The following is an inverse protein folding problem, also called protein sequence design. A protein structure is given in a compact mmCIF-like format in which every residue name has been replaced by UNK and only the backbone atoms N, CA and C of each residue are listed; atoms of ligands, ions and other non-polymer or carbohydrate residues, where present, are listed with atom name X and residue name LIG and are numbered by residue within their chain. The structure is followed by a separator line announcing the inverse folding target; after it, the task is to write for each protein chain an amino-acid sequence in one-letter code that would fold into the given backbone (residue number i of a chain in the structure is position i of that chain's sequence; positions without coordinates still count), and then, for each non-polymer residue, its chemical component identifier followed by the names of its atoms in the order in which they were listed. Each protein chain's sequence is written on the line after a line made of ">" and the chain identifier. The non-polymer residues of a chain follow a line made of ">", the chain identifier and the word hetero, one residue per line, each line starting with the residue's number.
data_IF_739816813341
#
_entry.id   IF_739816813341
#
_cell.length_a   1.000
_cell.length_b   1.000
_cell.length_c   1.000
_cell.angle_alpha   90.00
_cell.angle_beta   90.00
_cell.angle_gamma   90.00
#
_symmetry.space_group_name_H-M   'P 1'
#
loop_
_entity.id
_entity.type
_entity.pdbx_description
1 polymer ?
#
# COMPACT_ATOMS: atom_id res chain seq x y z
N UNK A 1 -9.49 -3.86 32.07
CA UNK A 1 -8.31 -2.26 32.00
C UNK A 1 -9.28 -1.77 31.16
N UNK A 2 -9.15 -0.21 30.99
CA UNK A 2 -9.87 0.73 30.30
C UNK A 2 -9.47 0.92 29.39
N UNK A 3 -9.65 2.24 28.06
CA UNK A 3 -9.06 3.02 26.99
C UNK A 3 -7.96 3.48 27.81
N UNK A 4 -6.56 3.80 26.92
CA UNK A 4 -5.19 3.92 27.12
C UNK A 4 -5.11 5.01 26.16
N UNK A 5 -4.62 6.37 26.56
CA UNK A 5 -3.69 7.09 25.56
C UNK A 5 -2.59 6.42 25.17
N UNK A 6 -2.56 6.97 23.59
CA UNK A 6 -1.41 6.12 22.50
C UNK A 6 -0.33 6.94 22.78
N UNK A 7 0.21 7.37 23.94
CA UNK A 7 1.57 7.95 24.27
C UNK A 7 2.00 6.93 24.66
N UNK A 8 3.79 7.11 24.74
CA UNK A 8 4.84 6.44 25.22
C UNK A 8 4.77 5.89 26.94
N UNK A 9 4.89 7.31 27.28
CA UNK A 9 4.73 7.80 28.88
C UNK A 9 3.78 6.89 29.43
N UNK A 10 2.28 6.61 29.19
CA UNK A 10 0.94 6.13 29.11
C UNK A 10 1.34 4.46 29.06
N UNK A 11 1.28 4.16 27.95
CA UNK A 11 1.94 2.60 27.35
C UNK A 11 3.18 2.07 28.68
N UNK A 12 4.54 2.55 28.98
CA UNK A 12 5.40 2.32 29.86
C UNK A 12 5.14 2.44 31.36
N UNK A 13 4.18 3.12 31.71
CA UNK A 13 3.19 3.05 33.09
C UNK A 13 2.46 1.87 33.13
N UNK A 14 1.66 1.82 32.26
CA UNK A 14 0.77 0.39 32.13
C UNK A 14 1.75 -0.78 31.83
N UNK A 15 2.65 -0.98 31.14
CA UNK A 15 3.78 -1.83 31.59
C UNK A 15 4.20 -2.24 32.54
N UNK A 16 4.70 -1.44 33.46
CA UNK A 16 4.99 -1.69 34.69
C UNK A 16 3.49 -2.18 36.06
N UNK A 17 2.91 -1.68 35.58
CA UNK A 17 1.69 -1.94 36.32
C UNK A 17 1.15 -3.78 35.88
N UNK A 18 1.38 -3.77 34.90
CA UNK A 18 1.06 -5.07 34.42
C UNK A 18 1.67 -6.60 34.71
N UNK A 19 3.76 -6.29 34.73
CA UNK A 19 4.17 -7.23 35.52
C UNK A 19 5.76 -6.81 35.10
N UNK A 20 6.52 -7.92 35.04
CA UNK A 20 7.51 -8.01 34.39
C UNK A 20 7.72 -8.39 32.94
N UNK A 21 8.34 -7.59 32.14
CA UNK A 21 8.63 -7.68 30.71
C UNK A 21 9.24 -9.41 30.22
N UNK A 22 9.63 -10.12 30.82
CA UNK A 22 9.78 -11.54 30.33
C UNK A 22 8.52 -12.54 30.70
N UNK A 23 7.67 -12.03 31.51
CA UNK A 23 6.58 -12.23 31.65
C UNK A 23 5.35 -12.19 30.30
N UNK A 24 5.45 -11.01 30.27
CA UNK A 24 4.14 -9.80 29.41
C UNK A 24 4.22 -10.88 27.75
N UNK A 25 3.25 -11.32 27.18
CA UNK A 25 3.23 -11.19 25.79
C UNK A 25 1.82 -10.31 25.38
N UNK A 26 2.13 -9.39 24.25
CA UNK A 26 1.33 -8.23 24.33
C UNK A 26 0.95 -8.67 22.47
N UNK A 27 -0.14 -8.63 22.32
CA UNK A 27 -0.77 -8.33 21.02
C UNK A 27 -1.29 -6.93 20.30
N UNK A 28 -1.71 -6.93 19.21
CA UNK A 28 -2.69 -5.75 18.77
C UNK A 28 -3.13 -6.08 17.35
N UNK A 29 -4.54 -5.58 17.08
CA UNK A 29 -4.91 -5.79 15.43
C UNK A 29 -4.55 -4.60 14.67
N UNK A 30 -3.68 -5.16 13.68
CA UNK A 30 -3.05 -3.90 12.96
C UNK A 30 -4.23 -3.08 12.32
N UNK A 31 -4.10 -2.06 12.27
CA UNK A 31 -5.21 -0.92 11.76
C UNK A 31 -3.57 0.41 10.79
N UNK A 32 -4.37 1.08 10.44
CA UNK A 32 -3.93 2.55 9.92
C UNK A 32 -2.64 2.92 10.65
N UNK A 33 -2.52 2.57 11.77
CA UNK A 33 -1.55 3.29 13.03
C UNK A 33 -0.31 3.31 12.80
N UNK A 34 -0.22 2.21 11.96
CA UNK A 34 1.36 1.42 11.38
C UNK A 34 2.12 0.82 12.86
N UNK A 35 3.21 0.73 12.83
CA UNK A 35 3.79 -0.14 13.60
C UNK A 35 4.35 0.11 14.68
N UNK A 36 4.21 1.53 15.20
CA UNK A 36 4.92 2.55 16.06
C UNK A 36 4.90 2.02 17.68
N UNK A 37 3.85 1.45 17.74
CA UNK A 37 2.87 1.00 19.06
C UNK A 37 4.15 -0.59 19.05
N UNK A 38 4.42 -1.42 17.66
CA UNK A 38 5.24 -2.24 18.59
C UNK A 38 6.22 -2.16 18.51
N UNK A 39 6.73 -1.30 17.70
CA UNK A 39 8.63 -1.03 17.96
C UNK A 39 8.70 -0.69 19.31
N UNK A 40 7.46 0.67 19.86
CA UNK A 40 7.86 1.20 21.91
C UNK A 40 7.76 -0.43 22.39
N UNK A 41 7.15 -1.16 22.37
CA UNK A 41 7.01 -2.82 23.27
C UNK A 41 8.00 -3.31 22.55
N UNK A 42 8.71 -3.39 21.79
CA UNK A 42 9.54 -4.57 21.40
C UNK A 42 10.76 -3.16 21.96
N UNK A 43 11.13 -2.15 22.14
CA UNK A 43 12.45 -1.21 22.50
C UNK A 43 12.30 -1.51 24.33
N UNK A 44 11.32 -2.07 24.65
CA UNK A 44 11.14 -2.13 26.11
C UNK A 44 11.46 -3.67 26.46
N UNK A 45 11.66 -4.83 25.28
CA UNK A 45 11.78 -5.70 26.02
C UNK A 45 10.58 -6.75 25.93
N UNK A 46 9.43 -5.98 25.57
CA UNK A 46 8.13 -6.80 25.59
C UNK A 46 7.77 -7.43 24.24
N UNK A 47 7.60 -8.64 24.58
CA UNK A 47 7.54 -10.10 23.08
C UNK A 47 5.85 -8.82 22.93
N UNK A 48 5.49 -8.67 21.31
CA UNK A 48 4.72 -7.85 20.82
C UNK A 48 4.06 -8.68 19.24
N UNK A 49 3.09 -9.25 19.18
CA UNK A 49 2.37 -9.63 17.80
C UNK A 49 1.58 -8.65 17.61
N UNK A 50 1.52 -8.42 16.35
CA UNK A 50 0.60 -7.40 15.22
C UNK A 50 -0.38 -8.71 14.43
N UNK A 51 -1.65 -8.52 14.60
CA UNK A 51 -2.37 -9.27 14.07
C UNK A 51 -3.03 -8.99 12.70
N UNK A 52 -3.42 -9.56 11.74
CA UNK A 52 -4.50 -9.21 10.80
C UNK A 52 -6.05 -9.62 11.35
N UNK A 53 -6.81 -8.07 10.84
CA UNK A 53 -8.23 -8.68 11.15
C UNK A 53 -8.52 -9.99 10.75
N UNK A 54 -8.40 -10.11 9.51
CA UNK A 54 -8.49 -11.07 8.15
C UNK A 54 -8.05 -12.23 8.49
N UNK A 55 -7.32 -12.34 9.70
CA UNK A 55 -6.43 -13.47 10.31
C UNK A 55 -7.10 -14.09 11.87
N UNK A 56 -8.19 -12.90 12.32
CA UNK A 56 -8.33 -13.24 13.60
C UNK A 56 -9.90 -14.06 13.86
N UNK A 57 -9.73 -15.36 14.49
CA UNK A 57 -11.15 -16.05 14.38
C UNK A 57 -12.28 -15.35 14.93
N UNK A 58 -13.38 -15.51 13.77
CA UNK A 58 -14.74 -14.83 14.33
C UNK A 58 -16.00 -16.04 14.75
N UNK A 59 -16.62 -15.75 15.74
CA UNK A 59 -17.67 -16.77 15.80
C UNK A 59 -18.97 -15.88 15.33
N UNK A 60 -19.44 -16.95 15.02
CA UNK A 60 -20.96 -16.91 14.12
C UNK A 60 -21.85 -16.16 15.35
N UNK A 61 -22.56 -15.34 15.36
CA UNK A 61 -23.84 -14.55 15.87
C UNK A 61 -23.35 -13.58 17.15
N UNK A 62 -21.59 -13.31 17.08
CA UNK A 62 -21.14 -11.93 17.94
C UNK A 62 -22.06 -10.77 17.21
N UNK A 63 -22.68 -9.69 17.66
CA UNK A 63 -23.48 -8.95 17.35
C UNK A 63 -22.93 -7.54 18.15
N UNK A 64 -22.17 -7.90 19.51
CA UNK A 64 -22.05 -6.74 20.10
C UNK A 64 -20.77 -6.51 20.23
N UNK A 65 -19.70 -5.34 19.27
CA UNK A 65 -18.64 -5.20 19.27
C UNK A 65 -18.19 -3.76 20.53
N UNK A 66 -17.24 -4.30 21.40
CA UNK A 66 -16.99 -3.42 22.08
C UNK A 66 -15.40 -3.11 22.38
N UNK A 67 -14.48 -1.91 22.17
CA UNK A 67 -12.93 -2.37 21.96
C UNK A 67 -12.91 -3.43 23.38
N UNK A 68 -13.48 -3.40 24.81
CA UNK A 68 -12.86 -3.83 25.46
C UNK A 68 -13.04 -5.67 25.71
N UNK A 69 -14.06 -6.22 24.79
CA UNK A 69 -14.54 -7.00 24.49
C UNK A 69 -13.60 -7.25 23.51
N UNK A 70 -13.28 -7.13 22.59
CA UNK A 70 -12.03 -7.88 21.49
C UNK A 70 -11.01 -7.35 22.22
N UNK A 71 -10.56 -6.83 22.50
CA UNK A 71 -9.17 -6.25 23.37
C UNK A 71 -9.01 -8.28 24.32
N UNK A 72 -10.55 -8.19 25.19
CA UNK A 72 -10.14 -9.68 25.64
C UNK A 72 -10.28 -11.21 24.91
N UNK A 73 -10.78 -10.31 23.89
CA UNK A 73 -10.81 -11.82 22.54
C UNK A 73 -9.63 -12.00 22.64
N UNK A 74 -9.20 -10.78 22.15
CA UNK A 74 -7.41 -10.86 21.67
C UNK A 74 -6.25 -11.72 22.90
N UNK A 75 -6.20 -10.92 23.87
CA UNK A 75 -5.38 -11.82 24.61
C UNK A 75 -5.55 -13.06 24.74
N UNK A 76 -7.48 -13.78 25.15
CA UNK A 76 -7.49 -15.15 25.29
C UNK A 76 -7.13 -15.89 23.85
N UNK A 77 -6.83 -15.46 22.88
CA UNK A 77 -6.84 -16.17 21.66
C UNK A 77 -5.28 -16.07 21.69
N UNK A 78 -4.64 -15.27 22.52
CA UNK A 78 -3.41 -15.08 22.24
C UNK A 78 -2.41 -15.99 23.14
N UNK A 79 -2.97 -16.56 24.23
CA UNK A 79 -2.37 -16.87 25.49
C UNK A 79 -2.65 -18.85 25.22
N UNK A 80 -4.46 -18.74 24.07
CA UNK A 80 -4.27 -20.18 23.41
C UNK A 80 -3.17 -20.56 22.41
N UNK A 81 -2.44 -19.30 21.82
CA UNK A 81 -1.54 -19.50 20.73
C UNK A 81 -3.07 -19.82 18.81
N UNK A 82 -3.29 -19.66 19.13
CA UNK A 82 -4.52 -19.42 17.85
C UNK A 82 -4.21 -18.17 17.35
N UNK A 83 -3.58 -17.04 17.58
CA UNK A 83 -3.26 -15.83 16.62
C UNK A 83 -1.84 -16.19 16.13
N UNK A 84 -1.94 -15.73 14.64
CA UNK A 84 -1.25 -15.72 13.38
C UNK A 84 -0.69 -14.30 12.89
N UNK A 85 0.89 -13.64 13.86
CA UNK A 85 1.45 -12.48 13.60
C UNK A 85 1.58 -12.39 11.86
N UNK A 86 1.72 -11.22 12.04
CA UNK A 86 1.90 -10.80 10.56
C UNK A 86 3.65 -10.44 10.41
N UNK A 87 4.10 -10.37 9.73
CA UNK A 87 5.44 -9.55 9.36
C UNK A 87 5.49 -8.59 9.71
N UNK A 88 5.77 -7.33 10.53
CA UNK A 88 6.40 -6.47 10.97
C UNK A 88 7.68 -5.97 9.86
N UNK A 89 7.35 -4.88 8.97
CA UNK A 89 8.44 -4.34 8.29
C UNK A 89 9.30 -3.58 9.06
N UNK A 90 10.78 -3.21 8.28
CA UNK A 90 11.30 -2.46 9.01
C UNK A 90 11.21 -0.97 8.82
N UNK A 91 11.62 -0.13 9.46
CA UNK A 91 10.93 1.23 9.02
C UNK A 91 11.66 2.08 7.81
N UNK A 92 12.85 1.08 7.32
CA UNK A 92 13.36 1.41 5.98
C UNK A 92 12.38 0.93 4.84
N UNK A 93 11.75 -0.08 5.05
CA UNK A 93 10.78 -0.98 4.35
C UNK A 93 9.69 0.16 3.88
N UNK A 94 9.23 0.55 5.39
CA UNK A 94 7.91 1.52 5.83
C UNK A 94 8.25 2.57 4.75
N UNK A 95 9.73 3.03 4.87
CA UNK A 95 9.78 4.74 3.99
C UNK A 95 9.70 4.20 2.67
N UNK A 96 9.99 3.39 2.11
CA UNK A 96 10.44 2.60 0.63
C UNK A 96 8.45 2.08 0.51
N UNK A 97 8.15 1.64 1.30
CA UNK A 97 6.58 1.62 0.77
C UNK A 97 5.94 2.75 0.72
N UNK A 98 5.85 3.79 1.28
CA UNK A 98 5.37 4.92 1.10
C UNK A 98 5.78 5.86 -0.19
N UNK A 99 6.89 5.79 -0.44
CA UNK A 99 7.04 6.28 -1.36
C UNK A 99 6.35 5.87 -2.61
N UNK A 100 6.32 4.04 -2.83
CA UNK A 100 5.89 3.74 -3.95
C UNK A 100 4.37 3.75 -3.83
N UNK A 101 3.50 4.05 -2.80
CA UNK A 101 2.30 4.02 -2.57
C UNK A 101 2.13 5.92 -3.08
N UNK A 102 2.68 6.72 -2.77
CA UNK A 102 2.99 8.21 -3.21
C UNK A 102 2.60 8.16 -5.08
N UNK A 103 3.78 7.16 -5.15
CA UNK A 103 3.72 7.22 -6.85
C UNK A 103 2.26 6.47 -7.72
N UNK A 104 1.64 5.68 -6.68
CA UNK A 104 0.73 4.88 -7.54
C UNK A 104 -0.75 6.06 -7.20
N UNK A 105 -0.72 6.95 -5.94
CA UNK A 105 -1.31 8.26 -5.85
C UNK A 105 -1.18 9.22 -7.18
N UNK A 106 -0.06 8.96 -6.98
CA UNK A 106 0.18 10.66 -8.33
C UNK A 106 -0.40 9.94 -9.79
N UNK A 107 0.30 8.12 -10.04
CA UNK A 107 -0.50 7.94 -11.10
C UNK A 107 -1.80 8.01 -11.16
N UNK A 108 -2.77 8.04 -10.41
CA UNK A 108 -4.04 7.90 -10.46
C UNK A 108 -4.93 9.18 -10.16
N UNK A 109 -4.18 10.21 -10.12
CA UNK A 109 -4.60 11.49 -10.12
C UNK A 109 -4.26 12.16 -11.48
N UNK A 110 -3.12 11.66 -12.05
CA UNK A 110 -2.72 11.89 -13.49
C UNK A 110 -3.51 11.14 -14.33
N UNK A 111 -3.85 9.83 -14.19
CA UNK A 111 -5.01 9.23 -14.75
C UNK A 111 -6.46 9.94 -14.66
N UNK A 112 -6.96 10.57 -13.85
CA UNK A 112 -8.22 10.95 -13.42
C UNK A 112 -8.24 12.27 -14.20
N UNK A 113 -6.65 13.58 -14.17
CA UNK A 113 -6.95 14.31 -14.81
C UNK A 113 -7.11 14.25 -16.12
N UNK A 114 -6.25 13.11 -17.46
CA UNK A 114 -6.34 13.39 -18.45
C UNK A 114 -7.82 12.90 -18.80
N UNK A 115 -8.07 11.65 -18.15
CA UNK A 115 -9.41 12.15 -18.04
C UNK A 115 -10.74 12.53 -18.28
N UNK A 116 -10.77 13.55 -17.14
CA UNK A 116 -11.15 14.97 -17.27
C UNK A 116 -10.71 15.86 -18.34
N UNK A 117 -9.97 16.33 -18.88
CA UNK A 117 -9.68 16.90 -19.93
C UNK A 117 -10.08 16.16 -20.83
N UNK A 118 -9.99 14.50 -21.54
CA UNK A 118 -10.56 14.01 -22.90
C UNK A 118 -12.20 14.05 -22.47
N UNK A 119 -13.06 14.13 -21.70
CA UNK A 119 -14.22 14.42 -21.53
C UNK A 119 -14.99 15.64 -21.65
N UNK A 120 -13.65 16.75 -21.36
CA UNK A 120 -13.94 18.15 -21.55
C UNK A 120 -14.42 17.96 -23.50
N UNK A 121 -13.01 18.01 -23.83
CA UNK A 121 -13.14 17.75 -25.42
C UNK A 121 -13.98 17.29 -25.86
N UNK A 122 -14.72 16.18 -25.90
CA UNK A 122 -15.54 14.54 -26.08
C UNK A 122 -16.83 15.80 -26.23
N UNK A 123 -16.91 16.75 -24.90
CA UNK A 123 -18.11 17.16 -24.80
C UNK A 123 -18.38 17.96 -25.98
N UNK A 124 -17.50 18.94 -26.53
CA UNK A 124 -17.73 19.83 -27.26
C UNK A 124 -16.96 19.52 -28.87
N UNK A 125 -17.12 17.79 -29.03
CA UNK A 125 -16.72 17.30 -30.21
C UNK A 125 -15.29 17.52 -30.59
N UNK A 126 -14.21 17.82 -29.92
CA UNK A 126 -13.28 18.67 -30.05
C UNK A 126 -12.29 17.59 -30.27
N UNK A 127 -12.01 17.18 -31.45
CA UNK A 127 -11.27 15.78 -31.95
C UNK A 127 -10.10 15.96 -32.64
N UNK A 128 -8.65 15.77 -32.48
CA UNK A 128 -7.29 15.50 -32.94
C UNK A 128 -7.29 15.58 -34.56
N UNK A 129 -6.53 16.25 -35.29
CA UNK A 129 -6.53 16.07 -36.98
C UNK A 129 -6.05 14.78 -36.90
N UNK A 130 -6.59 14.05 -38.12
CA UNK A 130 -6.51 12.73 -38.77
C UNK A 130 -5.08 12.31 -38.75
N UNK A 131 -4.00 13.23 -38.94
CA UNK A 131 -2.37 12.56 -38.68
C UNK A 131 -1.99 12.51 -37.38
N UNK A 132 -3.08 12.36 -36.30
CA UNK A 132 -2.70 12.73 -34.87
C UNK A 132 -3.44 10.74 -34.20
N UNK A 133 -2.77 9.48 -34.42
CA UNK A 133 -3.33 8.60 -34.31
C UNK A 133 -3.20 8.32 -32.72
N UNK A 134 -2.08 8.78 -32.08
CA UNK A 134 -1.96 8.33 -30.29
C UNK A 134 -2.24 9.74 -29.65
N UNK A 135 -2.96 9.64 -28.45
CA UNK A 135 -2.70 10.62 -27.28
C UNK A 135 -1.82 10.42 -26.26
N UNK A 136 -1.49 11.72 -26.40
CA UNK A 136 -0.57 11.82 -25.41
C UNK A 136 1.12 12.04 -25.78
N UNK A 137 1.02 12.17 -27.16
CA UNK A 137 2.85 12.10 -27.80
C UNK A 137 2.86 13.36 -27.98
N UNK A 138 4.07 14.09 -28.56
CA UNK A 138 4.81 15.28 -28.74
C UNK A 138 3.66 15.92 -29.27
N UNK A 139 3.23 15.53 -30.56
CA UNK A 139 2.08 15.80 -31.58
C UNK A 139 0.60 16.35 -30.99
N UNK A 140 0.46 15.17 -30.16
CA UNK A 140 -1.54 15.51 -29.74
C UNK A 140 -0.96 16.41 -28.42
N UNK A 141 0.03 16.47 -27.55
CA UNK A 141 0.05 17.93 -26.81
C UNK A 141 0.84 19.36 -27.51
N UNK A 142 1.20 19.38 -28.55
CA UNK A 142 1.08 20.53 -29.47
C UNK A 142 -0.13 20.94 -30.06
N UNK A 143 -0.86 19.78 -30.43
CA UNK A 143 -2.16 20.15 -30.93
C UNK A 143 -3.37 20.88 -29.85
N UNK A 144 -3.27 20.10 -28.22
CA UNK A 144 -3.52 20.60 -27.44
C UNK A 144 -3.34 21.82 -27.43
N UNK A 145 -2.35 22.39 -27.09
CA UNK A 145 -1.71 23.86 -27.00
C UNK A 145 -2.31 25.15 -27.38
N UNK A 146 -2.21 24.38 -29.22
CA UNK A 146 -2.61 25.56 -30.35
C UNK A 146 -4.21 25.42 -30.22
N UNK A 147 -4.70 24.96 -29.55
CA UNK A 147 -6.32 24.94 -29.37
C UNK A 147 -6.72 26.54 -28.96
N UNK A 148 -7.71 26.56 -29.49
CA UNK A 148 -8.63 28.14 -28.99
C UNK A 148 -9.86 28.39 -28.89
N UNK A 149 -10.53 28.29 -28.05
CA UNK A 149 -12.05 28.01 -27.63
C UNK A 149 -12.54 29.99 -27.98
N UNK A 150 -13.89 29.64 -28.72
CA UNK A 150 -14.78 31.03 -28.68
C UNK A 150 -15.26 31.69 -27.12
N UNK A 151 -15.06 30.76 -26.20
CA UNK A 151 -16.03 31.32 -24.79
C UNK A 151 -14.43 31.08 -24.15
N UNK A 152 -14.49 32.62 -23.49
CA UNK A 152 -13.64 32.52 -22.60
C UNK A 152 -13.72 31.69 -21.19
N UNK A 153 -14.45 31.38 -20.80
CA UNK A 153 -14.74 30.33 -19.73
C UNK A 153 -14.81 29.23 -19.50
N UNK A 154 -14.85 28.57 -20.97
CA UNK A 154 -14.42 27.15 -21.76
C UNK A 154 -12.99 27.16 -21.65
N UNK A 155 -12.09 28.45 -22.80
CA UNK A 155 -11.06 28.44 -22.54
C UNK A 155 -9.95 28.65 -21.11
N UNK A 156 -10.15 28.81 -20.02
CA UNK A 156 -10.00 29.11 -18.86
C UNK A 156 -10.12 27.67 -18.20
N UNK A 157 -11.42 26.67 -18.81
CA UNK A 157 -11.95 25.54 -18.03
C UNK A 157 -10.55 24.35 -18.50
N UNK A 158 -10.89 24.84 -20.00
CA UNK A 158 -9.68 24.04 -21.20
C UNK A 158 -7.95 24.05 -20.27
N UNK A 159 -7.84 25.43 -20.22
CA UNK A 159 -5.99 25.79 -19.45
C UNK A 159 -6.33 24.97 -18.13
N UNK A 160 -6.93 25.26 -17.44
CA UNK A 160 -6.72 24.44 -16.23
C UNK A 160 -6.46 22.68 -16.01
N UNK A 161 -7.83 22.19 -17.25
CA UNK A 161 -7.65 20.79 -16.97
C UNK A 161 -6.50 20.17 -17.73
N UNK A 162 -5.68 20.84 -18.77
CA UNK A 162 -4.36 20.92 -19.68
C UNK A 162 -3.25 21.29 -18.46
N UNK A 163 -3.36 22.00 -16.95
CA UNK A 163 -2.42 22.31 -16.22
C UNK A 163 -1.91 21.14 -15.10
N UNK A 164 -3.80 20.63 -15.12
CA UNK A 164 -3.82 19.56 -14.15
C UNK A 164 -2.79 18.34 -14.46
N UNK A 165 -2.82 18.02 -15.54
CA UNK A 165 -2.63 17.11 -16.50
C UNK A 165 -0.80 17.29 -16.37
N UNK A 166 -0.38 18.06 -16.76
CA UNK A 166 1.18 18.89 -16.56
C UNK A 166 1.73 18.65 -15.09
N UNK A 167 0.60 19.39 -14.15
CA UNK A 167 1.51 19.49 -13.01
C UNK A 167 1.43 17.26 -12.08
N UNK A 168 0.63 16.86 -12.92
CA UNK A 168 0.23 15.46 -12.35
C UNK A 168 1.47 14.68 -13.43
N UNK A 169 2.10 15.36 -14.47
CA UNK A 169 3.48 14.42 -14.85
C UNK A 169 4.54 14.58 -14.46
N UNK A 170 4.56 15.72 -14.34
CA UNK A 170 5.98 16.37 -13.24
C UNK A 170 5.92 16.02 -11.98
N UNK A 171 4.37 15.80 -10.94
CA UNK A 171 4.84 15.20 -10.08
C UNK A 171 5.36 14.14 -9.98
N UNK A 172 4.64 13.02 -10.90
CA UNK A 172 4.96 11.61 -11.25
C UNK A 172 5.98 11.48 -11.29
N UNK A 173 7.02 12.52 -12.14
CA UNK A 173 8.05 12.27 -12.52
C UNK A 173 9.29 12.52 -11.67
N UNK A 174 9.02 13.54 -10.58
CA UNK A 174 9.49 14.06 -8.95
C UNK A 174 9.90 12.61 -8.65
N UNK A 175 7.99 11.71 -8.05
CA UNK A 175 8.59 10.76 -7.25
C UNK A 175 9.47 9.85 -7.77
N UNK A 176 9.27 9.31 -9.11
CA UNK A 176 10.00 8.14 -9.82
C UNK A 176 11.35 8.25 -10.08
N UNK A 177 11.95 9.94 -9.80
CA UNK A 177 13.38 9.83 -9.49
C UNK A 177 13.41 9.50 -8.30
N UNK A 178 13.08 10.22 -7.50
CA UNK A 178 13.06 9.90 -6.05
C UNK A 178 13.57 8.31 -5.41
N UNK A 179 12.55 7.32 -6.22
CA UNK A 179 12.40 5.97 -6.15
C UNK A 179 13.72 5.50 -7.01
N UNK A 180 14.38 6.45 -8.03
CA UNK A 180 15.47 5.48 -8.71
C UNK A 180 16.74 5.88 -7.47
N UNK A 181 16.88 7.54 -6.81
CA UNK A 181 17.68 7.45 -5.93
C UNK A 181 17.92 6.62 -5.01
N UNK A 182 16.47 6.50 -4.11
CA UNK A 182 16.66 5.79 -3.55
C UNK A 182 17.01 4.04 -3.25
N UNK A 183 16.74 3.26 -4.49
CA UNK A 183 16.78 2.28 -4.95
C UNK A 183 18.44 2.39 -5.17
N UNK A 184 19.10 3.44 -5.67
CA UNK A 184 21.06 3.31 -5.75
C UNK A 184 21.65 3.58 -4.50
N UNK A 185 20.74 3.86 -3.56
CA UNK A 185 21.48 4.32 -2.34
C UNK A 185 20.90 3.23 -1.21
N UNK A 186 20.27 2.70 -1.69
CA UNK A 186 19.34 2.04 -0.47
C UNK A 186 19.83 0.32 -0.33
N UNK A 187 19.71 -0.27 0.87
CA UNK A 187 20.10 -1.98 0.79
C UNK A 187 19.47 -2.65 -0.04
N UNK A 188 18.39 -2.23 -0.77
CA UNK A 188 17.69 -2.43 -1.82
C UNK A 188 17.88 -2.69 -3.02
N UNK A 189 19.40 -2.03 -3.75
CA UNK A 189 19.17 -1.78 -4.71
C UNK A 189 19.88 -3.21 -5.69
N UNK A 190 20.66 -4.19 -4.71
CA UNK A 190 21.15 -5.06 -5.63
C UNK A 190 19.64 -5.88 -5.87
N UNK A 191 18.98 -6.21 -5.21
CA UNK A 191 17.45 -6.72 -5.37
C UNK A 191 16.66 -6.25 -6.23
N UNK A 192 16.43 -4.78 -6.46
CA UNK A 192 15.85 -4.29 -7.17
C UNK A 192 16.37 -4.29 -8.95
N UNK A 193 17.83 -4.22 -9.15
CA UNK A 193 18.47 -4.67 -10.03
C UNK A 193 18.34 -6.04 -10.64
N UNK A 194 18.29 -7.17 -9.71
CA UNK A 194 18.28 -9.01 -10.05
C UNK A 194 17.21 -8.73 -10.20
N UNK A 195 15.73 -8.20 -10.30
CA UNK A 195 14.45 -8.26 -10.29
C UNK A 195 14.69 -7.96 -11.76
N UNK A 196 14.95 -6.63 -12.14
CA UNK A 196 14.73 -6.35 -13.71
C UNK A 196 15.65 -7.12 -14.57
N UNK A 197 16.72 -7.61 -14.12
CA UNK A 197 16.94 -9.37 -14.63
C UNK A 197 15.55 -9.90 -15.56
N UNK A 198 14.56 -10.20 -14.78
CA UNK A 198 13.65 -10.88 -14.99
C UNK A 198 12.83 -10.04 -16.71
N UNK A 199 12.39 -10.96 -17.57
CA UNK A 199 11.51 -10.78 -18.55
C UNK A 199 10.21 -9.73 -18.02
N UNK A 200 9.90 -8.71 -18.69
CA UNK A 200 8.54 -8.32 -18.38
C UNK A 200 8.55 -7.72 -17.02
N UNK A 201 9.97 -7.42 -16.19
CA UNK A 201 9.86 -6.38 -14.67
C UNK A 201 11.09 -5.59 -15.04
N UNK A 202 9.84 -4.22 -15.39
CA UNK A 202 10.54 -3.12 -15.20
C UNK A 202 11.35 -2.27 -13.96
N UNK A 203 11.65 -1.84 -13.77
CA UNK A 203 12.27 -0.49 -12.22
C UNK A 203 10.57 -0.62 -11.34
N UNK A 204 10.04 -0.02 -12.02
CA UNK A 204 8.74 0.77 -11.12
C UNK A 204 7.95 -0.81 -10.21
N UNK A 205 7.95 -2.22 -11.36
CA UNK A 205 7.49 -3.08 -10.86
C UNK A 205 8.65 -3.91 -9.79
N UNK A 206 9.63 -3.70 -10.14
CA UNK A 206 10.50 -4.10 -9.42
C UNK A 206 11.00 -3.64 -7.99
N UNK A 207 11.00 -2.57 -7.93
CA UNK A 207 10.69 -1.74 -6.50
C UNK A 207 9.95 -1.81 -5.91
N UNK A 208 8.61 -1.64 -6.43
CA UNK A 208 7.34 -2.00 -5.98
C UNK A 208 7.07 -3.34 -5.10
N UNK A 209 7.59 -4.21 -5.88
CA UNK A 209 8.13 -5.74 -5.54
C UNK A 209 8.70 -5.42 -4.03
N UNK A 210 9.67 -5.36 -4.14
CA UNK A 210 10.95 -5.16 -3.09
C UNK A 210 10.21 -4.03 -1.78
N UNK A 211 9.71 -3.52 -2.23
CA UNK A 211 8.96 -2.41 -1.34
C UNK A 211 7.70 -3.45 -0.28
N UNK A 212 6.87 -3.69 -1.00
CA UNK A 212 5.99 -4.52 -0.55
C UNK A 212 6.20 -6.11 0.04
N UNK A 213 7.32 -6.81 -0.41
CA UNK A 213 7.84 -8.03 0.38
C UNK A 213 8.87 -7.78 1.32
N UNK A 214 9.47 -7.07 1.29
CA UNK A 214 10.78 -6.47 2.35
C UNK A 214 11.54 -7.50 1.53
N UNK A 215 12.16 -8.53 2.65
CA UNK A 215 12.58 -9.55 2.92
C UNK A 215 12.13 -10.71 2.27
N UNK A 216 13.11 -11.09 1.09
CA UNK A 216 12.51 -12.35 0.11
C UNK A 216 12.96 -13.58 1.14
N UNK A 217 13.59 -13.78 2.44
CA UNK A 217 14.47 -14.44 2.98
C UNK A 217 13.39 -15.15 3.93
N UNK A 218 12.43 -14.49 4.51
CA UNK A 218 10.98 -14.44 5.31
C UNK A 218 10.38 -15.92 4.77
N UNK A 219 10.06 -16.15 3.06
CA UNK A 219 9.58 -17.36 2.84
C UNK A 219 10.43 -18.25 2.63
N UNK A 220 9.79 -19.62 2.66
CA UNK A 220 10.72 -20.47 3.18
C UNK A 220 10.66 -21.86 1.56
N UNK A 221 9.41 -21.32 1.16
CA UNK A 221 9.55 -21.56 -0.19
C UNK A 221 9.06 -20.76 -1.25
N UNK A 222 9.15 -20.70 -2.49
CA UNK A 222 8.45 -19.88 -3.42
C UNK A 222 6.98 -19.94 -3.76
N UNK A 223 6.08 -21.37 -3.10
CA UNK A 223 4.95 -21.37 -2.90
C UNK A 223 4.49 -20.43 -2.16
N UNK A 224 5.31 -19.93 -0.93
CA UNK A 224 4.92 -19.29 0.51
C UNK A 224 4.76 -17.72 -0.27
N UNK A 225 5.60 -17.64 -1.30
CA UNK A 225 5.66 -16.10 -1.81
C UNK A 225 4.60 -16.09 -2.60
N UNK A 226 4.12 -17.24 -3.09
CA UNK A 226 2.59 -16.88 -4.36
C UNK A 226 1.77 -16.84 -3.60
N UNK A 227 1.65 -17.71 -2.53
CA UNK A 227 0.24 -17.12 -1.79
C UNK A 227 0.17 -16.17 -1.02
N UNK A 228 1.52 -15.34 -0.87
CA UNK A 228 0.86 -13.95 -0.48
C UNK A 228 0.75 -13.01 -1.29
N UNK A 229 1.29 -13.44 -2.67
CA UNK A 229 0.97 -12.46 -3.39
C UNK A 229 -0.42 -12.59 -4.32
N UNK A 230 -1.36 -13.80 -3.99
CA UNK A 230 -2.54 -14.21 -3.94
C UNK A 230 -2.45 -15.03 -5.73
N UNK A 231 -1.20 -15.67 -5.74
CA UNK A 231 -0.99 -16.15 -7.11
C UNK A 231 -1.16 -17.72 -6.73
N UNK A 232 -1.59 -18.30 -5.71
CA UNK A 232 -1.48 -19.54 -5.50
C UNK A 232 -3.18 -19.37 -5.85
N UNK A 233 -3.96 -20.69 -6.37
CA UNK A 233 -5.77 -20.86 -6.38
C UNK A 233 -5.76 -21.79 -5.28
N UNK A 234 -7.13 -20.70 -5.07
CA UNK A 234 -7.60 -21.44 -3.75
C UNK A 234 -8.70 -22.41 -4.02
N UNK A 235 -8.27 -23.49 -3.26
CA UNK A 235 -8.85 -25.06 -3.46
C UNK A 235 -10.08 -25.11 -2.38
N UNK A 236 -11.25 -25.01 -2.59
CA UNK A 236 -12.25 -25.36 -1.80
C UNK A 236 -12.80 -26.62 -2.38
N UNK A 237 -12.61 -27.14 -1.52
CA UNK A 237 -12.64 -28.49 -1.12
C UNK A 237 -13.75 -29.30 -0.12
N UNK A 238 -15.10 -29.64 -0.54
CA UNK A 238 -15.61 -30.39 0.97
C UNK A 238 -16.49 -31.52 0.05
N UNK A 239 -16.20 -32.67 0.64
CA UNK A 239 -16.56 -33.70 0.17
C UNK A 239 -16.11 -34.05 -1.32
N UNK A 240 -16.70 -34.68 -2.02
CA UNK A 240 -16.43 -34.95 -3.38
C UNK A 240 -16.60 -34.02 -4.32
N UNK A 241 -16.53 -32.44 -4.11
CA UNK A 241 -16.43 -31.43 -5.14
C UNK A 241 -15.20 -30.78 -4.32
N UNK A 242 -13.96 -30.34 -5.88
CA UNK A 242 -13.32 -29.79 -5.94
C UNK A 242 -13.53 -28.30 -6.57
N UNK A 243 -13.36 -27.41 -5.91
CA UNK A 243 -13.20 -26.36 -6.49
C UNK A 243 -12.55 -25.48 -6.54
N UNK A 244 -11.36 -24.96 -7.68
CA UNK A 244 -10.04 -24.21 -7.46
C UNK A 244 -10.45 -22.96 -8.19
N UNK A 245 -10.39 -21.62 -7.73
CA UNK A 245 -10.35 -20.59 -8.09
C UNK A 245 -9.29 -19.60 -8.27
N UNK A 246 -9.31 -18.53 -8.49
CA UNK A 246 -8.40 -17.28 -8.15
C UNK A 246 -9.35 -15.84 -7.34
#
# INVERSE_FOLDING_TARGET
>A
MGAIKHEAGAIRKLLKQLGKKEELEVCYEGGPTGYGLHRLLTSLGVRCMVVAPSLIPVRRGDQVKTDRRDALRLSELLRAGELSGVYVPSAEDEALRDLVRAREDAREDLHRAKQRLLKFLLRYSITPPAGIKRRWTKRYRLWLEGLKLEQEAQAITFREYLHAVKEGEERLKRIETGLLEQAAQGANGALVKALQGLRGVAFVTAVSLVAEIGSFRRFRSPMQLMAYLGLVPREYSSGQSVRRGN
#
